data_IF_608554613184
#
_entry.id   IF_608554613184
#
_cell.length_a   1.000
_cell.length_b   1.000
_cell.length_c   1.000
_cell.angle_alpha   90.00
_cell.angle_beta   90.00
_cell.angle_gamma   90.00
#
_symmetry.space_group_name_H-M   'P 1'
#
loop_
_entity.id
_entity.type
_entity.pdbx_description
1 polymer ?
#
# COMPACT_ATOMS: atom_id res chain seq x y z
N UNK A 1 1.69 27.20 -12.26
CA UNK A 1 2.46 25.77 -11.82
C UNK A 1 1.48 25.93 -10.24
N UNK A 2 0.54 24.97 -10.29
CA UNK A 2 -0.04 24.68 -8.83
C UNK A 2 0.59 23.98 -8.08
N UNK A 3 1.06 24.46 -6.84
CA UNK A 3 1.94 23.75 -5.76
C UNK A 3 0.98 22.69 -5.59
N UNK A 4 0.67 21.34 -5.39
CA UNK A 4 0.07 20.45 -4.23
C UNK A 4 0.40 20.82 -2.86
N UNK A 5 -1.36 21.41 -1.75
CA UNK A 5 -1.21 21.91 -1.13
C UNK A 5 -0.62 20.68 -0.30
N UNK A 6 0.07 20.32 0.51
CA UNK A 6 0.04 19.08 1.49
C UNK A 6 -1.00 18.88 1.89
N UNK A 7 -1.78 18.36 1.55
CA UNK A 7 -2.72 17.43 2.19
C UNK A 7 -2.20 16.57 3.51
N UNK A 8 -2.06 17.75 4.53
CA UNK A 8 -1.93 17.22 6.16
C UNK A 8 -2.72 16.50 6.77
N UNK A 9 -3.34 15.50 6.53
CA UNK A 9 -4.28 14.71 6.20
C UNK A 9 -4.18 13.20 6.36
N UNK A 10 -4.75 12.18 7.03
CA UNK A 10 -4.35 10.80 6.83
C UNK A 10 -4.76 10.80 5.55
N UNK A 11 -4.28 9.45 4.77
CA UNK A 11 -4.50 8.94 3.64
C UNK A 11 -5.16 7.65 3.36
N UNK A 12 -6.41 7.65 3.32
CA UNK A 12 -6.74 6.81 3.20
C UNK A 12 -6.60 5.43 1.81
N UNK A 13 -6.13 4.13 1.73
CA UNK A 13 -5.67 3.44 1.04
C UNK A 13 -6.49 2.01 0.67
N UNK A 14 -6.47 1.69 -0.79
CA UNK A 14 -7.25 0.06 -0.71
C UNK A 14 -6.10 -0.65 -0.77
N UNK A 15 -6.79 -2.16 -0.38
CA UNK A 15 -5.75 -3.31 -0.22
C UNK A 15 -4.70 -3.72 -1.27
N UNK A 16 -4.96 -3.26 -2.68
CA UNK A 16 -4.07 -3.25 -3.38
C UNK A 16 -2.34 -2.05 -3.41
N UNK A 17 -2.69 -1.26 -3.18
CA UNK A 17 -1.61 -0.36 -2.34
C UNK A 17 -0.71 -1.16 -0.72
N UNK A 18 -2.19 -1.40 -0.22
CA UNK A 18 -1.04 -2.64 1.11
C UNK A 18 -0.64 -3.64 0.24
N UNK A 19 -0.77 -4.38 -0.79
CA UNK A 19 -0.25 -6.02 -1.03
C UNK A 19 0.96 -4.81 -2.01
N UNK A 20 0.85 -4.23 -2.52
CA UNK A 20 2.43 -3.25 -2.91
C UNK A 20 3.59 -2.65 -2.27
N UNK A 21 3.02 -2.84 -0.84
CA UNK A 21 3.96 -2.03 0.03
C UNK A 21 4.30 -3.55 0.51
N UNK A 22 3.53 -4.36 0.63
CA UNK A 22 4.40 -5.40 1.43
C UNK A 22 5.09 -6.89 0.63
N UNK A 23 4.22 -7.06 -0.74
CA UNK A 23 4.70 -8.33 -1.30
C UNK A 23 6.05 -7.61 -2.05
N UNK A 24 7.25 -7.96 -1.77
CA UNK A 24 8.95 -7.62 -2.14
C UNK A 24 8.81 -8.13 -3.67
N UNK A 25 7.99 -9.51 -4.20
CA UNK A 25 7.66 -9.65 -5.52
C UNK A 25 6.91 -8.80 -6.55
N UNK A 26 5.84 -8.01 -5.78
CA UNK A 26 5.41 -6.97 -6.71
C UNK A 26 5.76 -6.54 -7.14
N UNK A 27 5.54 -5.78 -8.95
CA UNK A 27 6.10 -5.06 -9.86
C UNK A 27 6.20 -3.06 -9.35
N UNK A 28 5.03 -2.92 -8.54
CA UNK A 28 4.85 -1.86 -7.88
C UNK A 28 5.69 -1.13 -6.44
N UNK A 29 6.38 -2.46 -5.81
CA UNK A 29 6.84 -2.43 -4.39
C UNK A 29 7.66 -1.27 -4.30
N UNK A 30 9.02 -0.68 -5.70
CA UNK A 30 9.57 -0.20 -5.02
C UNK A 30 8.97 1.20 -5.16
N UNK A 31 8.20 1.50 -6.24
CA UNK A 31 7.19 2.88 -6.26
C UNK A 31 6.53 3.24 -5.22
N UNK A 32 5.79 1.98 -4.69
CA UNK A 32 4.74 2.30 -3.23
C UNK A 32 5.49 2.37 -2.03
N UNK A 33 6.68 1.81 -2.23
CA UNK A 33 7.74 2.26 -0.87
C UNK A 33 7.83 3.34 -0.66
N UNK A 34 8.42 4.25 -1.73
CA UNK A 34 9.13 5.30 -2.17
C UNK A 34 7.96 6.22 -1.92
N UNK A 35 6.63 6.27 -2.17
CA UNK A 35 5.52 6.98 -2.28
C UNK A 35 5.08 7.00 -0.57
N UNK A 36 5.14 5.54 0.01
CA UNK A 36 4.92 5.41 1.30
C UNK A 36 6.28 6.37 2.48
N UNK A 37 6.69 6.10 2.21
CA UNK A 37 7.92 6.95 2.81
C UNK A 37 8.28 8.31 2.92
N UNK A 38 7.50 9.23 2.13
CA UNK A 38 7.52 10.38 1.74
C UNK A 38 6.10 11.38 1.69
N UNK A 39 5.15 10.23 1.98
CA UNK A 39 3.35 10.68 2.13
C UNK A 39 3.81 11.72 3.27
N UNK A 40 4.06 11.46 3.99
CA UNK A 40 4.50 12.27 5.99
C UNK A 40 2.90 11.94 6.24
N UNK A 41 2.28 11.75 6.23
CA UNK A 41 0.70 11.22 6.53
C UNK A 41 0.81 9.92 7.07
N UNK A 42 -0.23 9.59 8.17
CA UNK A 42 -1.05 8.74 8.23
C UNK A 42 -1.30 7.90 7.27
N UNK A 43 -1.19 6.70 6.77
CA UNK A 43 -2.31 5.50 6.25
C UNK A 43 -2.74 4.68 6.89
N UNK A 44 -4.35 5.22 6.33
CA UNK A 44 -5.28 4.35 7.08
C UNK A 44 -6.15 3.30 6.14
N UNK A 45 -6.30 2.43 6.89
CA UNK A 45 -7.19 1.37 6.06
C UNK A 45 -8.41 0.86 6.32
N UNK A 46 -9.22 0.14 5.95
CA UNK A 46 -10.41 -0.80 6.50
C UNK A 46 -10.06 -1.87 7.08
N UNK A 47 -10.67 -2.94 7.65
CA UNK A 47 -10.73 -4.12 8.17
C UNK A 47 -11.09 -4.61 7.26
N UNK A 48 -11.52 -4.44 6.29
CA UNK A 48 -12.23 -5.50 5.23
C UNK A 48 -10.67 -5.17 4.64
N UNK A 49 -10.34 -4.14 3.79
CA UNK A 49 -9.29 -4.31 3.14
C UNK A 49 -7.84 -4.95 3.78
N UNK A 50 -7.96 -5.12 5.08
CA UNK A 50 -7.20 -5.71 6.23
C UNK A 50 -6.98 -7.53 5.76
N UNK A 51 -8.09 -7.76 5.86
CA UNK A 51 -8.68 -9.31 5.55
C UNK A 51 -8.31 -9.41 3.78
N UNK A 52 -8.38 -8.52 2.76
CA UNK A 52 -7.98 -8.76 1.52
C UNK A 52 -6.55 -8.41 1.31
N UNK A 53 -5.89 -8.39 1.97
CA UNK A 53 -4.39 -8.14 2.14
C UNK A 53 -3.99 -9.37 1.99
N UNK A 54 -4.36 -9.91 3.50
CA UNK A 54 -3.80 -11.46 4.12
C UNK A 54 -3.99 -12.15 2.96
N UNK A 55 -5.03 -12.55 2.61
CA UNK A 55 -5.88 -13.20 1.56
C UNK A 55 -4.91 -13.49 0.30
N UNK A 56 -5.04 -12.31 0.08
CA UNK A 56 -3.70 -11.79 -1.16
C UNK A 56 -2.10 -12.15 -1.18
N UNK A 57 -1.84 -12.15 0.46
CA UNK A 57 -0.39 -12.54 0.59
C UNK A 57 -0.07 -14.04 0.81
N UNK A 58 -1.02 -14.58 1.14
CA UNK A 58 -0.84 -15.77 1.59
C UNK A 58 -1.39 -17.05 -0.13
N UNK A 59 -2.09 -16.32 -0.78
CA UNK A 59 -2.19 -17.03 -2.11
C UNK A 59 -0.75 -16.73 -2.78
N UNK A 60 -0.19 -15.65 -3.00
CA UNK A 60 1.35 -15.23 -3.41
C UNK A 60 2.52 -16.45 -2.51
N UNK A 61 2.25 -16.30 -1.73
CA UNK A 61 3.10 -17.19 -0.86
C UNK A 61 3.09 -18.62 -1.25
N UNK A 62 2.11 -19.28 -1.36
CA UNK A 62 1.31 -20.44 -2.07
C UNK A 62 1.73 -20.78 -3.50
N UNK A 63 1.69 -19.98 -4.47
CA UNK A 63 2.49 -19.74 -5.88
C UNK A 63 3.87 -19.63 -5.85
N UNK A 64 4.64 -19.53 -5.24
CA UNK A 64 5.97 -19.45 -4.46
C UNK A 64 6.98 -20.78 -4.26
N UNK A 65 6.28 -21.97 -3.71
CA UNK A 65 6.46 -23.27 -3.84
C UNK A 65 5.92 -24.09 -4.62
#
# INVERSE_FOLDING_TARGET
MVSPSASTGPVYVDSSVLVALLATDDQHHQLIRRWAGRAGSPLLTSVLAEVEVGRSLERRGAHSL
#
